data_IF_011350609570
#
_entry.id   IF_011350609570
#
_cell.length_a   1.000
_cell.length_b   1.000
_cell.length_c   1.000
_cell.angle_alpha   90.00
_cell.angle_beta   90.00
_cell.angle_gamma   90.00
#
_symmetry.space_group_name_H-M   'P 1'
#
loop_
_entity.id
_entity.type
_entity.pdbx_description
1 polymer ?
#
# COMPACT_ATOMS: atom_id res chain seq x y z
N UNK A 1 -72.03 -4.13 -51.70
CA UNK A 1 -70.64 -4.84 -51.74
C UNK A 1 -69.56 -4.09 -51.73
N UNK A 2 -69.16 -2.57 -52.16
CA UNK A 2 -68.24 -1.95 -51.66
C UNK A 2 -67.84 -1.40 -50.46
N UNK A 3 -69.22 -1.06 -49.84
CA UNK A 3 -69.09 -0.25 -48.66
C UNK A 3 -68.78 -1.83 -47.46
N UNK A 4 -69.27 -2.62 -47.46
CA UNK A 4 -68.68 -4.03 -46.15
C UNK A 4 -66.95 -4.12 -46.49
N UNK A 5 -66.56 -4.15 -48.12
CA UNK A 5 -65.44 -4.27 -48.25
C UNK A 5 -64.56 -2.91 -47.21
N UNK A 6 -64.68 -1.84 -47.47
CA UNK A 6 -64.34 -0.75 -46.44
C UNK A 6 -64.33 -0.66 -45.27
N UNK A 7 -65.29 -0.80 -44.53
CA UNK A 7 -65.80 -1.29 -43.63
C UNK A 7 -64.88 -2.34 -42.80
N UNK A 8 -64.24 -3.73 -43.33
CA UNK A 8 -63.69 -4.85 -43.33
C UNK A 8 -62.22 -4.29 -43.24
N UNK A 9 -62.03 -3.53 -44.42
CA UNK A 9 -60.42 -3.21 -44.52
C UNK A 9 -60.39 -2.41 -43.19
N UNK A 10 -61.10 -1.68 -42.76
CA UNK A 10 -60.73 -0.14 -41.53
C UNK A 10 -60.49 -1.11 -40.03
N UNK A 11 -61.04 -2.26 -40.08
CA UNK A 11 -61.68 -3.14 -38.93
C UNK A 11 -60.28 -3.65 -38.98
N UNK A 12 -59.45 -4.23 -39.80
CA UNK A 12 -58.30 -5.33 -39.87
C UNK A 12 -57.28 -4.40 -40.25
N UNK A 13 -57.34 -2.91 -40.40
CA UNK A 13 -55.92 -1.78 -40.40
C UNK A 13 -56.14 -1.66 -38.76
N UNK A 14 -57.07 -1.65 -38.26
CA UNK A 14 -57.22 -0.96 -37.28
C UNK A 14 -56.96 -2.12 -35.90
N UNK A 15 -57.54 -3.55 -36.26
CA UNK A 15 -56.67 -4.67 -35.37
C UNK A 15 -55.56 -5.04 -35.49
N UNK A 16 -54.90 -4.29 -36.79
CA UNK A 16 -53.54 -4.60 -37.13
C UNK A 16 -52.58 -3.73 -36.56
N UNK A 17 -53.00 -2.75 -36.11
CA UNK A 17 -52.55 -1.11 -35.91
C UNK A 17 -52.28 -1.70 -34.25
N UNK A 18 -53.36 -1.92 -33.66
CA UNK A 18 -53.40 -1.94 -32.04
C UNK A 18 -52.98 -3.11 -31.72
N UNK A 19 -52.98 -4.40 -32.46
CA UNK A 19 -51.26 -5.52 -32.32
C UNK A 19 -50.67 -5.14 -32.83
N UNK A 20 -49.99 -4.35 -33.66
CA UNK A 20 -48.30 -4.08 -33.38
C UNK A 20 -48.56 -3.03 -32.28
N UNK A 21 -48.89 -1.92 -31.83
CA UNK A 21 -48.58 -0.86 -30.97
C UNK A 21 -48.60 -1.51 -29.32
N UNK A 22 -49.52 -2.41 -29.24
CA UNK A 22 -49.35 -3.79 -28.00
C UNK A 22 -48.17 -4.69 -28.24
N UNK A 23 -47.36 -5.54 -29.56
CA UNK A 23 -46.40 -5.95 -29.05
C UNK A 23 -45.37 -4.68 -28.73
N UNK A 24 -45.33 -3.41 -29.65
CA UNK A 24 -44.09 -2.41 -29.45
C UNK A 24 -44.04 -1.85 -27.96
N UNK A 25 -45.29 -2.00 -26.97
CA UNK A 25 -45.16 -1.58 -25.65
C UNK A 25 -44.74 -2.49 -24.71
N UNK A 26 -44.48 -3.95 -24.92
CA UNK A 26 -44.76 -5.20 -24.47
C UNK A 26 -43.05 -5.20 -24.47
N UNK A 27 -42.79 -4.80 -25.70
CA UNK A 27 -41.34 -5.00 -26.20
C UNK A 27 -40.63 -4.07 -25.58
N UNK A 28 -40.77 -2.88 -25.25
CA UNK A 28 -40.40 -1.47 -24.44
C UNK A 28 -40.41 -2.05 -22.93
N UNK A 29 -41.51 -2.57 -23.10
CA UNK A 29 -41.48 -2.81 -21.29
C UNK A 29 -40.18 -3.79 -20.65
N UNK A 30 -40.34 -5.24 -21.66
CA UNK A 30 -39.08 -6.31 -21.29
C UNK A 30 -37.60 -5.41 -21.59
N UNK A 31 -37.64 -4.30 -22.38
CA UNK A 31 -36.04 -3.99 -22.83
C UNK A 31 -35.90 -2.57 -21.28
N UNK A 32 -36.82 -2.05 -20.85
CA UNK A 32 -36.87 -1.64 -19.54
C UNK A 32 -36.38 -2.48 -18.23
N UNK A 33 -37.02 -3.47 -18.22
CA UNK A 33 -36.74 -4.09 -17.30
C UNK A 33 -35.57 -5.06 -17.32
N UNK A 34 -34.85 -5.32 -18.35
CA UNK A 34 -33.48 -6.03 -18.60
C UNK A 34 -32.48 -4.66 -18.57
N UNK A 35 -32.44 -3.89 -18.69
CA UNK A 35 -32.20 -2.33 -18.73
C UNK A 35 -31.22 -2.16 -17.16
N UNK A 36 -32.71 -2.06 -16.78
CA UNK A 36 -32.70 -2.00 -14.70
C UNK A 36 -32.31 -3.49 -13.86
N UNK A 37 -31.85 -4.48 -14.26
CA UNK A 37 -31.44 -5.40 -14.29
C UNK A 37 -30.04 -5.34 -14.17
N UNK A 38 -29.66 -4.71 -15.10
CA UNK A 38 -28.24 -4.69 -15.72
C UNK A 38 -27.84 -3.16 -14.99
N UNK A 39 -28.43 -2.14 -14.69
CA UNK A 39 -28.12 -1.17 -13.64
C UNK A 39 -27.47 -1.51 -12.14
N UNK A 40 -28.48 -2.38 -11.89
CA UNK A 40 -28.54 -2.98 -10.53
C UNK A 40 -27.31 -3.65 -10.28
N UNK A 41 -26.88 -4.76 -11.08
CA UNK A 41 -25.68 -5.36 -11.43
C UNK A 41 -24.40 -4.89 -11.49
N UNK A 42 -24.77 -3.26 -11.99
CA UNK A 42 -23.43 -2.76 -12.17
C UNK A 42 -23.39 -1.69 -11.19
N UNK A 43 -24.64 -1.48 -10.40
CA UNK A 43 -24.34 -0.73 -9.58
C UNK A 43 -23.83 -1.60 -8.09
N UNK A 44 -24.28 -2.57 -7.74
CA UNK A 44 -23.96 -3.20 -7.02
C UNK A 44 -22.63 -4.07 -6.95
N UNK A 45 -21.74 -4.35 -8.18
CA UNK A 45 -20.39 -4.07 -8.50
C UNK A 45 -19.42 -3.39 -7.93
N UNK A 46 -20.36 -2.11 -8.15
CA UNK A 46 -19.38 -0.88 -7.98
C UNK A 46 -19.58 -0.68 -6.45
N UNK A 47 -20.36 -1.23 -5.91
CA UNK A 47 -20.49 -1.17 -4.00
C UNK A 47 -19.40 -2.43 -3.40
N UNK A 48 -19.39 -3.27 -4.38
CA UNK A 48 -18.51 -4.19 -3.84
C UNK A 48 -17.17 -3.77 -4.63
N UNK A 49 -16.87 -3.59 -5.44
CA UNK A 49 -15.44 -2.28 -6.40
C UNK A 49 -15.51 -1.54 -5.23
N UNK A 50 -15.78 -0.56 -3.90
CA UNK A 50 -15.68 0.38 -3.52
C UNK A 50 -14.22 0.19 -3.07
N UNK A 51 -13.10 1.20 -3.41
CA UNK A 51 -11.65 0.04 -3.33
C UNK A 51 -11.28 0.58 -1.83
N UNK A 52 -11.33 -0.67 -1.03
CA UNK A 52 -11.19 -0.04 0.51
C UNK A 52 -10.04 0.80 0.88
N UNK A 53 -10.70 1.45 1.62
CA UNK A 53 -9.83 2.66 1.93
C UNK A 53 -8.43 2.73 2.73
N UNK A 54 -8.27 1.57 3.40
CA UNK A 54 -7.00 1.10 3.70
C UNK A 54 -5.80 -0.14 2.71
N UNK A 55 -6.86 0.17 1.74
CA UNK A 55 -5.24 -0.74 0.57
C UNK A 55 -4.51 -0.29 0.28
N UNK A 56 -3.80 -0.48 0.03
CA UNK A 56 -2.46 0.58 -0.67
C UNK A 56 -2.58 0.28 -2.18
N UNK A 57 -1.96 1.68 -2.42
CA UNK A 57 -2.53 2.05 -4.10
C UNK A 57 -1.43 3.11 -4.60
N UNK A 58 -1.03 3.78 -3.51
CA UNK A 58 0.07 4.25 -4.04
C UNK A 58 1.68 4.65 -3.45
N UNK A 59 2.14 4.19 -4.60
CA UNK A 59 3.55 3.32 -4.08
C UNK A 59 5.37 3.77 -4.97
N UNK A 60 5.97 3.91 -4.27
CA UNK A 60 6.89 4.64 -5.09
C UNK A 60 8.29 4.31 -4.50
N UNK A 61 9.57 4.05 -5.40
CA UNK A 61 10.50 3.66 -4.68
C UNK A 61 11.88 4.58 -4.92
N UNK A 62 12.55 4.52 -4.51
CA UNK A 62 13.71 5.78 -4.84
C UNK A 62 15.33 5.14 -4.55
N UNK A 63 15.92 4.99 -4.92
CA UNK A 63 17.54 3.82 -5.18
C UNK A 63 18.61 5.09 -4.96
N UNK A 64 19.03 5.29 -3.96
CA UNK A 64 20.17 6.40 -3.53
C UNK A 64 21.62 5.82 -3.04
N UNK A 65 22.75 6.38 -3.06
CA UNK A 65 23.97 5.81 -2.34
C UNK A 65 24.34 6.84 -0.74
N UNK A 66 23.65 5.98 0.01
CA UNK A 66 23.26 7.11 1.19
C UNK A 66 24.51 6.97 2.14
N UNK A 67 25.70 6.37 1.97
CA UNK A 67 27.10 6.28 2.44
C UNK A 67 28.34 6.43 1.46
N UNK A 68 29.12 7.68 1.41
CA UNK A 68 30.10 7.98 0.88
C UNK A 68 31.29 6.71 0.02
N UNK A 69 31.46 5.40 0.92
CA UNK A 69 32.24 4.50 0.36
C UNK A 69 31.40 3.78 -0.64
N UNK A 70 30.00 3.94 -0.91
CA UNK A 70 29.39 3.23 -1.75
C UNK A 70 28.44 3.81 -3.12
N UNK A 71 29.13 2.67 -3.81
CA UNK A 71 28.00 3.37 -5.27
C UNK A 71 27.43 2.20 -6.06
N UNK A 72 26.71 2.78 -6.70
CA UNK A 72 25.76 1.53 -7.76
C UNK A 72 23.71 1.99 -6.94
N UNK A 73 23.71 3.05 -6.29
CA UNK A 73 22.37 3.34 -5.64
C UNK A 73 21.69 2.04 -4.94
N UNK A 74 22.51 1.39 -4.04
CA UNK A 74 22.26 0.53 -3.25
C UNK A 74 21.38 0.45 -1.93
N UNK A 75 20.97 1.95 -1.45
CA UNK A 75 20.27 2.03 -0.50
C UNK A 75 18.85 2.56 -1.65
N UNK A 76 17.75 2.32 -0.57
CA UNK A 76 16.35 2.83 -1.23
C UNK A 76 15.55 3.34 0.18
N UNK A 77 14.42 4.00 -0.43
CA UNK A 77 12.90 3.89 0.57
C UNK A 77 12.17 3.66 -0.37
N UNK A 78 11.19 3.41 0.24
CA UNK A 78 9.61 2.75 -0.46
C UNK A 78 8.93 3.44 0.38
N UNK A 79 7.80 4.14 -0.32
CA UNK A 79 6.39 4.38 0.32
C UNK A 79 5.62 3.52 -0.15
N UNK A 80 4.62 3.07 0.85
CA UNK A 80 3.53 2.53 0.67
C UNK A 80 2.14 2.95 0.96
N UNK A 81 1.34 3.61 0.19
CA UNK A 81 0.09 4.14 0.81
C UNK A 81 -1.06 4.00 0.39
N UNK A 82 -2.03 4.27 1.22
CA UNK A 82 -3.55 4.29 0.78
C UNK A 82 -3.86 5.44 -0.09
N UNK A 83 -4.87 5.39 -0.66
CA UNK A 83 -5.71 6.94 -1.18
C UNK A 83 -5.59 8.03 -0.38
N UNK A 84 -5.77 7.97 1.15
CA UNK A 84 -5.64 9.39 2.17
C UNK A 84 -4.49 9.89 2.50
N UNK A 85 -3.11 8.89 1.81
CA UNK A 85 -1.72 9.15 1.94
C UNK A 85 -1.28 8.60 3.34
N UNK A 86 -2.01 7.94 3.99
CA UNK A 86 -1.92 6.97 5.16
C UNK A 86 -0.74 5.95 5.03
N UNK A 87 -0.05 5.23 5.63
CA UNK A 87 0.58 4.39 5.53
C UNK A 87 2.30 4.22 6.18
N UNK A 88 3.04 3.74 5.23
CA UNK A 88 4.23 3.16 6.14
C UNK A 88 5.47 3.86 4.80
N UNK A 89 6.40 4.35 5.35
CA UNK A 89 7.96 4.67 4.38
C UNK A 89 8.91 3.42 5.13
N UNK A 90 9.30 2.57 4.19
CA UNK A 90 10.41 2.05 4.68
C UNK A 90 11.79 2.33 3.82
N UNK A 91 12.73 2.24 4.54
CA UNK A 91 14.40 2.84 4.03
C UNK A 91 14.90 1.70 4.73
N UNK A 92 15.87 0.90 3.45
CA UNK A 92 17.10 0.32 3.99
C UNK A 92 18.63 0.94 3.55
N UNK A 93 19.62 1.21 4.45
CA UNK A 93 20.51 1.79 4.31
C UNK A 93 21.24 0.82 3.88
N UNK A 94 22.08 0.48 3.39
CA UNK A 94 22.78 -1.12 2.92
C UNK A 94 24.35 -0.61 2.64
N UNK A 95 25.06 -1.09 3.85
CA UNK A 95 26.89 -0.91 3.69
C UNK A 95 27.05 -2.11 3.00
N UNK A 96 28.81 -2.51 2.77
CA UNK A 96 29.23 -3.45 2.56
C UNK A 96 29.20 -4.86 3.41
N UNK A 97 29.30 -4.48 4.65
CA UNK A 97 28.97 -5.68 5.68
C UNK A 97 28.19 -5.35 6.41
N UNK A 98 26.78 -4.64 6.65
CA UNK A 98 25.69 -4.58 6.94
C UNK A 98 24.53 -4.03 6.55
N UNK A 99 23.25 -4.20 6.86
CA UNK A 99 21.97 -3.18 6.38
C UNK A 99 21.11 -2.71 7.57
N UNK A 100 20.66 -1.50 7.42
CA UNK A 100 20.08 -1.23 8.38
C UNK A 100 18.45 -0.66 7.75
N UNK A 101 17.35 -1.58 8.34
CA UNK A 101 16.33 -1.41 7.44
C UNK A 101 15.10 -0.44 8.98
N UNK A 102 14.88 0.59 8.44
CA UNK A 102 13.82 1.57 9.54
C UNK A 102 12.41 1.53 8.38
N UNK A 103 11.40 1.68 9.24
CA UNK A 103 9.59 2.07 9.00
C UNK A 103 9.51 3.17 10.08
N UNK A 104 9.15 4.27 9.14
CA UNK A 104 7.93 5.43 9.87
C UNK A 104 7.01 5.11 8.64
N UNK A 105 5.67 5.81 10.47
CA UNK A 105 4.67 5.76 9.73
C UNK A 105 4.47 7.28 9.12
N UNK A 106 3.41 6.73 8.12
CA UNK A 106 2.93 8.44 7.72
C UNK A 106 1.43 8.49 7.18
N UNK A 107 1.23 9.36 7.92
CA UNK A 107 -0.51 10.01 8.37
C UNK A 107 -0.66 11.38 7.24
N UNK A 108 -1.46 10.89 6.36
CA UNK A 108 -1.93 12.31 5.26
C UNK A 108 -1.01 12.75 4.34
N UNK A 109 -0.26 11.73 4.04
CA UNK A 109 1.61 12.38 3.63
C UNK A 109 2.50 12.87 4.34
N UNK A 110 2.32 13.13 5.61
CA UNK A 110 3.25 13.63 6.76
C UNK A 110 3.71 12.26 7.70
N UNK A 111 5.03 12.78 8.61
CA UNK A 111 5.47 11.58 9.46
C UNK A 111 5.59 12.84 11.44
N UNK A 112 4.97 12.01 11.97
CA UNK A 112 5.43 12.60 13.22
C UNK A 112 6.61 12.56 13.40
N UNK A 113 7.52 12.34 12.97
CA UNK A 113 9.32 11.83 12.84
C UNK A 113 9.75 12.67 11.91
N UNK A 114 10.70 13.28 11.79
CA UNK A 114 11.11 14.10 11.08
C UNK A 114 11.88 12.88 9.37
N UNK A 115 11.50 12.90 8.65
CA UNK A 115 11.51 12.32 7.43
C UNK A 115 13.07 12.74 6.58
N UNK A 116 13.64 12.11 6.05
CA UNK A 116 14.99 11.82 5.43
C UNK A 116 14.40 12.63 4.22
N UNK A 117 15.26 13.62 3.44
CA UNK A 117 14.89 13.95 1.94
C UNK A 117 15.04 13.01 1.19
N UNK A 118 15.51 11.53 1.43
CA UNK A 118 14.86 10.59 0.20
C UNK A 118 13.43 10.00 0.74
N UNK A 119 13.12 9.73 2.08
CA UNK A 119 12.02 9.26 2.91
C UNK A 119 10.83 10.74 1.91
N UNK A 120 11.17 11.70 2.36
CA UNK A 120 9.74 12.92 1.75
C UNK A 120 9.97 13.00 0.31
N UNK A 121 11.02 13.04 -0.37
CA UNK A 121 11.11 12.62 -2.35
C UNK A 121 9.84 11.36 -2.13
N UNK A 122 10.37 10.05 -2.08
CA UNK A 122 9.52 8.79 -1.88
C UNK A 122 7.74 8.82 -1.56
N UNK A 123 7.93 9.37 -0.27
CA UNK A 123 6.66 9.60 -0.23
C UNK A 123 5.56 10.90 -1.15
N UNK A 124 6.10 11.64 -1.75
CA UNK A 124 5.59 12.66 -2.31
C UNK A 124 5.70 12.34 -4.15
N UNK A 125 6.16 11.14 -4.39
CA UNK A 125 6.94 10.51 -5.68
C UNK A 125 5.35 10.04 -5.33
N UNK A 126 5.53 9.02 -4.47
CA UNK A 126 4.39 7.76 -4.31
C UNK A 126 2.63 8.79 -4.49
N UNK A 127 2.45 10.15 -3.71
CA UNK A 127 1.44 10.72 -4.00
C UNK A 127 1.28 11.17 -5.09
N UNK A 128 2.21 11.37 -6.08
CA UNK A 128 2.33 11.85 -7.45
C UNK A 128 1.99 10.96 -8.14
N UNK A 129 1.84 9.80 -8.11
CA UNK A 129 1.74 8.37 -8.90
C UNK A 129 3.01 8.51 -9.80
N UNK A 130 4.34 8.72 -9.58
CA UNK A 130 5.38 8.61 -10.05
C UNK A 130 5.86 7.52 -10.32
N UNK A 131 5.64 6.18 -9.94
CA UNK A 131 5.35 5.14 -9.92
C UNK A 131 6.95 4.54 -9.22
N UNK A 132 7.60 3.49 -9.29
CA UNK A 132 8.31 1.80 -9.15
C UNK A 132 9.33 2.73 -10.50
N UNK A 133 10.61 3.43 -10.10
CA UNK A 133 11.84 3.59 -10.50
C UNK A 133 12.77 5.19 -10.80
N UNK A 134 12.04 6.00 -9.95
CA UNK A 134 12.70 6.89 -9.88
C UNK A 134 13.86 6.77 -9.19
N UNK A 135 15.10 6.88 -10.05
CA UNK A 135 16.53 6.70 -9.55
C UNK A 135 16.82 8.42 -9.40
N UNK A 136 16.70 8.88 -8.14
CA UNK A 136 17.59 10.27 -8.02
C UNK A 136 19.21 9.91 -8.16
N UNK A 137 19.46 10.30 -9.08
CA UNK A 137 20.99 10.76 -9.54
C UNK A 137 21.29 11.49 -8.39
N UNK A 138 22.05 11.48 -7.01
CA UNK A 138 22.48 12.69 -6.32
C UNK A 138 23.35 13.77 -7.48
N UNK A 139 23.13 15.61 -7.50
CA UNK A 139 24.06 15.74 -8.11
C UNK A 139 25.45 15.68 -7.91
N UNK A 140 26.40 14.80 -8.50
CA UNK A 140 27.87 15.18 -8.88
C UNK A 140 27.95 16.71 -8.63
N UNK A 141 29.04 17.05 -7.65
CA UNK A 141 30.04 17.91 -7.48
C UNK A 141 30.82 17.56 -8.55
N UNK A 142 30.96 17.43 -9.78
CA UNK A 142 32.29 16.72 -10.41
C UNK A 142 32.65 18.46 -11.23
N UNK A 143 33.29 19.00 -10.66
CA UNK A 143 34.47 19.66 -11.14
C UNK A 143 35.34 20.15 -10.42
N UNK A 144 37.21 20.53 -10.85
CA UNK A 144 38.29 20.33 -10.21
C UNK A 144 37.63 21.57 -9.02
N UNK A 145 38.15 21.38 -8.14
CA UNK A 145 38.31 22.10 -6.97
C UNK A 145 39.60 23.17 -7.13
N UNK A 146 39.40 24.39 -7.88
CA UNK A 146 39.97 25.15 -7.88
C UNK A 146 40.30 26.03 -6.79
N UNK A 147 41.29 25.78 -5.86
CA UNK A 147 41.30 26.83 -4.57
C UNK A 147 41.57 27.70 -5.21
N UNK A 148 40.34 28.59 -4.44
CA UNK A 148 39.68 30.25 -4.73
C UNK A 148 39.41 30.80 -3.44
N UNK A 149 40.16 31.41 -3.01
CA UNK A 149 39.66 32.28 -1.85
C UNK A 149 38.24 33.05 -2.26
N UNK A 150 37.22 32.86 -2.07
CA UNK A 150 35.92 33.63 -1.86
C UNK A 150 34.81 32.95 -1.09
N UNK A 151 34.99 33.84 0.35
CA UNK A 151 33.99 34.25 1.65
C UNK A 151 32.67 34.18 0.96
N UNK A 152 31.96 33.34 0.49
CA UNK A 152 30.32 34.04 0.64
C UNK A 152 29.58 34.04 2.11
N UNK A 153 28.76 35.20 2.28
CA UNK A 153 28.42 35.42 3.25
C UNK A 153 27.23 34.36 3.72
N UNK A 154 27.45 33.74 5.41
CA UNK A 154 26.45 33.07 5.55
C UNK A 154 25.53 33.98 6.43
N UNK A 155 24.52 34.38 5.38
CA UNK A 155 22.96 34.73 6.13
C UNK A 155 22.62 34.35 8.10
N UNK A 156 23.05 34.22 8.76
CA UNK A 156 22.54 33.69 10.21
C UNK A 156 21.68 34.20 10.43
N UNK A 157 20.34 33.66 10.03
CA UNK A 157 18.94 34.04 10.94
C UNK A 157 19.18 34.12 12.25
N UNK A 158 18.99 34.94 12.64
CA UNK A 158 19.34 35.01 14.50
C UNK A 158 18.06 34.18 14.92
N UNK A 159 18.39 33.38 15.97
CA UNK A 159 17.71 32.82 17.12
C UNK A 159 16.92 33.62 18.08
N UNK A 160 15.44 33.70 17.94
CA UNK A 160 14.73 35.22 19.01
C UNK A 160 14.95 34.60 20.17
N UNK A 161 15.47 33.71 20.65
CA UNK A 161 15.98 33.40 22.29
C UNK A 161 16.98 33.41 22.62
N UNK A 162 18.17 34.42 22.62
CA UNK A 162 19.25 34.73 23.41
C UNK A 162 18.67 35.72 24.64
N UNK A 163 19.39 35.35 25.69
CA UNK A 163 19.30 36.40 27.37
C UNK A 163 20.68 37.23 26.51
N UNK A 164 20.75 38.65 27.13
CA UNK A 164 21.72 39.37 26.96
C UNK A 164 23.23 39.09 27.84
N UNK A 165 24.01 38.89 27.13
CA UNK A 165 25.68 38.43 27.76
C UNK A 165 26.27 39.18 28.64
N UNK A 166 26.41 38.70 30.01
CA UNK A 166 27.21 39.52 30.99
C UNK A 166 28.64 39.44 31.03
N UNK A 167 29.11 40.46 31.81
CA UNK A 167 30.49 41.28 31.48
C UNK A 167 31.56 39.70 32.12
N UNK A 168 33.10 39.88 31.36
CA UNK A 168 33.70 38.76 31.17
C UNK A 168 34.31 38.94 32.75
N UNK A 169 36.07 37.76 33.03
CA UNK A 169 35.48 36.34 33.89
C UNK A 169 36.48 36.74 35.11
N UNK A 170 36.05 36.00 36.04
CA UNK A 170 37.36 35.90 37.07
C UNK A 170 37.24 34.46 37.86
N UNK A 171 38.07 34.06 38.66
CA UNK A 171 39.02 32.83 38.31
C UNK A 171 38.50 31.55 38.92
N UNK A 172 38.82 30.59 38.35
CA UNK A 172 38.82 29.02 39.00
C UNK A 172 39.05 28.82 39.98
N UNK A 173 37.38 27.45 40.32
CA UNK A 173 37.65 26.80 41.71
C UNK A 173 37.59 25.04 41.07
N UNK A 174 38.36 24.73 41.61
CA UNK A 174 38.80 22.90 41.38
C UNK A 174 37.10 22.02 41.14
N UNK A 175 37.38 20.97 40.24
CA UNK A 175 36.28 19.60 40.53
C UNK A 175 35.85 19.21 41.59
N UNK A 176 35.14 18.29 41.56
CA UNK A 176 35.11 16.94 41.40
C UNK A 176 34.14 16.24 40.88
N UNK A 177 34.28 14.95 39.35
CA UNK A 177 33.70 13.33 39.30
C UNK A 177 32.61 13.08 39.25
N UNK A 178 31.68 13.11 38.67
CA UNK A 178 30.65 12.02 38.10
C UNK A 178 29.53 11.67 39.25
N UNK A 179 29.29 10.60 38.66
CA UNK A 179 28.86 10.08 37.10
C UNK A 179 27.58 10.17 36.28
N UNK A 180 27.83 10.20 35.05
CA UNK A 180 27.00 9.48 34.15
C UNK A 180 25.52 9.32 34.35
N UNK A 181 24.70 9.57 33.94
CA UNK A 181 23.22 9.23 33.70
C UNK A 181 22.95 8.24 32.29
N UNK A 182 22.34 6.87 32.71
CA UNK A 182 22.21 6.37 31.34
C UNK A 182 20.41 6.19 32.08
N UNK A 183 19.45 6.48 30.58
CA UNK A 183 18.20 6.39 30.53
C UNK A 183 18.06 5.01 30.04
N UNK A 184 16.91 4.69 30.73
CA UNK A 184 16.76 2.90 31.15
C UNK A 184 15.71 2.38 29.95
N UNK A 185 16.15 1.31 29.43
CA UNK A 185 15.04 0.58 28.66
C UNK A 185 15.06 -0.64 29.22
N UNK A 186 13.66 -1.25 29.09
CA UNK A 186 13.68 -2.56 29.86
C UNK A 186 14.02 -3.16 29.00
N UNK A 187 14.57 -4.34 29.79
CA UNK A 187 15.10 -5.53 28.78
C UNK A 187 14.30 -6.84 29.16
N UNK A 188 13.50 -7.16 28.23
CA UNK A 188 12.43 -8.31 27.74
C UNK A 188 13.44 -9.89 27.27
N UNK A 189 13.62 -10.59 27.83
CA UNK A 189 14.59 -11.28 28.02
C UNK A 189 13.46 -12.61 27.17
N UNK A 190 14.18 -13.48 26.39
CA UNK A 190 13.26 -14.19 26.06
C UNK A 190 12.69 -15.50 26.94
N UNK A 191 11.23 -15.76 26.74
CA UNK A 191 10.09 -16.73 27.35
C UNK A 191 10.39 -17.91 27.00
N UNK A 192 11.34 -18.86 27.38
CA UNK A 192 10.97 -20.10 27.10
C UNK A 192 10.22 -21.08 27.36
N UNK A 193 9.69 -22.09 27.05
CA UNK A 193 8.26 -22.55 26.98
C UNK A 193 7.94 -23.67 27.73
N UNK A 194 7.13 -23.64 29.35
CA UNK A 194 6.67 -24.71 30.24
C UNK A 194 5.69 -25.59 29.66
N UNK A 195 5.65 -26.88 29.76
CA UNK A 195 4.58 -28.18 29.81
C UNK A 195 5.26 -28.91 29.51
N UNK A 196 4.74 -30.05 30.58
CA UNK A 196 3.42 -30.23 31.04
C UNK A 196 2.77 -30.76 32.62
N UNK A 197 1.58 -30.82 32.75
CA UNK A 197 1.29 -31.76 33.75
C UNK A 197 -0.11 -32.21 33.59
N UNK A 198 -0.38 -33.84 33.33
CA UNK A 198 -1.34 -34.10 33.33
C UNK A 198 -2.16 -34.03 34.66
N UNK A 199 -3.69 -33.94 34.31
CA UNK A 199 -4.87 -34.17 34.94
C UNK A 199 -6.27 -35.06 33.83
N UNK A 200 -6.03 -36.20 34.06
CA UNK A 200 -7.26 -37.07 33.69
C UNK A 200 -8.42 -36.40 34.19
N UNK A 201 -9.11 -36.57 33.54
CA UNK A 201 -10.95 -37.29 33.50
C UNK A 201 -12.10 -36.82 32.97
N UNK A 202 -12.53 -37.47 32.10
CA UNK A 202 -13.49 -37.71 31.14
C UNK A 202 -14.94 -36.20 31.17
N UNK A 203 -15.38 -35.92 30.03
CA UNK A 203 -16.85 -36.59 29.72
C UNK A 203 -16.96 -36.01 28.13
N UNK A 204 -18.05 -36.95 27.63
CA UNK A 204 -18.26 -37.14 26.54
C UNK A 204 -19.09 -35.98 25.54
N UNK A 205 -19.17 -36.14 24.47
CA UNK A 205 -20.17 -35.62 22.87
C UNK A 205 -19.71 -34.62 22.12
N UNK A 206 -20.01 -35.25 20.81
CA UNK A 206 -19.88 -34.62 19.77
C UNK A 206 -19.01 -35.16 18.46
N UNK A 207 -19.88 -35.37 17.15
CA UNK A 207 -19.23 -35.58 16.18
C UNK A 207 -18.54 -34.07 15.34
N UNK A 208 -17.69 -34.17 14.04
CA UNK A 208 -17.61 -34.83 12.82
C UNK A 208 -16.43 -34.49 12.35
N UNK A 209 -15.72 -35.73 12.00
CA UNK A 209 -14.38 -35.74 10.76
C UNK A 209 -14.91 -36.13 9.95
N UNK A 210 -14.73 -35.39 8.77
CA UNK A 210 -15.07 -35.31 7.15
C UNK A 210 -13.28 -35.78 6.70
N UNK A 211 -13.38 -36.84 6.28
CA UNK A 211 -11.57 -37.74 5.54
C UNK A 211 -11.89 -37.29 4.71
N UNK A 212 -11.03 -36.36 4.08
CA UNK A 212 -10.71 -36.28 2.24
C UNK A 212 -9.74 -37.75 1.56
N UNK A 213 -10.70 -38.60 0.61
CA UNK A 213 -10.33 -39.76 0.42
C UNK A 213 -9.95 -39.61 -1.11
N UNK A 214 -8.65 -39.69 -1.24
CA UNK A 214 -7.84 -40.29 -2.28
C UNK A 214 -8.35 -41.33 -3.59
N UNK A 215 -8.55 -40.96 -4.33
CA UNK A 215 -8.79 -42.36 -5.20
C UNK A 215 -7.48 -43.07 -5.44
N UNK A 216 -7.68 -44.34 -6.12
CA UNK A 216 -6.29 -45.30 -6.12
C UNK A 216 -5.64 -45.24 -7.79
N UNK A 217 -4.32 -45.05 -8.19
CA UNK A 217 -3.66 -45.24 -9.44
C UNK A 217 -3.52 -46.62 -9.97
N UNK A 218 -3.98 -46.69 -11.17
CA UNK A 218 -4.45 -47.92 -11.97
C UNK A 218 -2.85 -48.07 -12.58
N UNK A 219 -2.26 -49.08 -12.15
CA UNK A 219 -0.76 -49.74 -12.84
C UNK A 219 -1.26 -50.76 -14.32
N UNK A 220 -0.57 -50.34 -15.55
CA UNK A 220 -0.87 -50.94 -16.65
C UNK A 220 -0.19 -52.25 -16.55
N UNK A 221 -0.84 -53.39 -17.18
CA UNK A 221 -0.60 -54.96 -17.43
C UNK A 221 0.26 -55.12 -18.07
N UNK A 222 0.93 -55.92 -18.24
CA UNK A 222 2.35 -56.66 -19.13
C UNK A 222 1.49 -57.27 -20.29
N UNK A 223 2.02 -57.56 -21.10
CA UNK A 223 1.65 -58.35 -22.35
C UNK A 223 2.95 -58.67 -23.36
N UNK A 224 3.22 -59.97 -23.06
CA UNK A 224 4.26 -60.82 -23.34
C UNK A 224 3.95 -62.76 -22.87
N UNK A 225 3.88 -63.88 -23.84
CA UNK A 225 3.68 -64.07 -25.40
C UNK A 225 3.63 -65.38 -25.60
N UNK A 226 3.00 -65.79 -27.00
CA UNK A 226 3.18 -66.87 -27.41
C UNK A 226 1.81 -68.11 -27.51
N UNK A 227 1.12 -68.47 -28.11
CA UNK A 227 1.56 -69.04 -29.27
C UNK A 227 0.85 -68.54 -30.71
#
# INVERSE_FOLDING_TARGET
MFTMILAVTGVLTGLGGLALGGYALARARDIDADTRVLAQRAAASAQVGAADPLAVRDMAVLHYDALEEMSGARSFSLALLNGDGDGVVLTSINGRTESRTYAKAVVRGESGTLLSPEEYRVVRAARLGEGIGTTVRAPRVSGPVVAGDAEVPVTVVPDPQAPPAGPGPRPEREEPAGPSGTVWVPEIGPEEPEEPEEAVLAADSGAARTRLRTPPRTAPAPRGGAE
#
